data_IF_031522156837
#
_entry.id   IF_031522156837
#
_cell.length_a   1.000
_cell.length_b   1.000
_cell.length_c   1.000
_cell.angle_alpha   90.00
_cell.angle_beta   90.00
_cell.angle_gamma   90.00
#
_symmetry.space_group_name_H-M   'P 1'
#
loop_
_entity.id
_entity.type
_entity.pdbx_description
1 polymer ?
#
# COMPACT_ATOMS: atom_id res chain seq x y z
N UNK A 1 -12.48 -22.31 -73.24
CA UNK A 1 -13.14 -22.96 -72.96
C UNK A 1 -12.31 -23.32 -71.44
N UNK A 2 -12.65 -22.82 -69.93
CA UNK A 2 -12.07 -22.87 -68.52
C UNK A 2 -10.72 -22.80 -68.34
N UNK A 3 -10.53 -21.80 -67.44
CA UNK A 3 -11.18 -21.62 -66.24
C UNK A 3 -10.35 -22.20 -64.82
N UNK A 4 -9.76 -21.53 -63.80
CA UNK A 4 -9.40 -21.87 -62.44
C UNK A 4 -7.82 -22.32 -62.27
N UNK A 5 -7.59 -21.57 -60.74
CA UNK A 5 -7.54 -20.52 -60.04
C UNK A 5 -6.20 -20.50 -59.25
N UNK A 6 -6.50 -19.18 -58.52
CA UNK A 6 -5.17 -19.04 -57.47
C UNK A 6 -5.16 -19.98 -56.49
N UNK A 7 -3.41 -19.39 -55.65
CA UNK A 7 -3.52 -19.63 -54.18
C UNK A 7 -1.83 -19.04 -54.32
N UNK A 8 -1.90 -18.12 -52.79
CA UNK A 8 -0.57 -17.72 -52.05
C UNK A 8 -0.38 -18.22 -51.24
N UNK A 9 0.82 -18.74 -51.08
CA UNK A 9 1.63 -19.42 -49.60
C UNK A 9 1.36 -18.75 -48.01
N UNK A 10 0.41 -18.87 -47.67
CA UNK A 10 0.23 -18.87 -46.28
C UNK A 10 1.67 -18.72 -45.36
N UNK A 11 1.02 -17.61 -44.32
CA UNK A 11 1.57 -16.91 -43.54
C UNK A 11 1.77 -17.96 -42.19
N UNK A 12 2.68 -18.26 -41.76
CA UNK A 12 2.77 -19.13 -40.45
C UNK A 12 4.02 -18.75 -39.85
N UNK A 13 3.76 -17.58 -38.91
CA UNK A 13 4.35 -17.23 -38.18
C UNK A 13 3.86 -17.56 -36.44
N UNK A 14 3.84 -18.68 -36.42
CA UNK A 14 3.15 -19.24 -34.68
C UNK A 14 4.64 -19.22 -34.11
N UNK A 15 4.83 -18.01 -33.38
CA UNK A 15 5.81 -18.05 -32.19
C UNK A 15 4.95 -17.69 -30.84
N UNK A 16 4.72 -18.56 -30.26
CA UNK A 16 4.31 -18.60 -29.08
C UNK A 16 4.81 -17.65 -28.37
N UNK A 17 3.84 -17.25 -27.42
CA UNK A 17 3.69 -16.31 -26.65
C UNK A 17 3.99 -16.16 -25.17
N UNK A 18 5.32 -16.63 -24.78
CA UNK A 18 5.81 -16.96 -23.87
C UNK A 18 5.04 -16.17 -22.25
N UNK A 19 4.29 -16.98 -21.64
CA UNK A 19 3.38 -16.81 -20.26
C UNK A 19 4.10 -16.11 -19.26
N UNK A 20 5.79 -15.91 -19.12
CA UNK A 20 6.39 -15.30 -18.36
C UNK A 20 6.82 -14.03 -17.92
N UNK A 21 5.75 -13.06 -19.22
CA UNK A 21 6.09 -12.08 -19.38
C UNK A 21 5.51 -10.80 -18.34
N UNK A 22 4.21 -10.97 -17.50
CA UNK A 22 3.00 -10.12 -17.36
C UNK A 22 3.35 -9.68 -16.38
N UNK A 23 4.57 -9.32 -15.67
CA UNK A 23 5.37 -8.14 -14.81
C UNK A 23 6.43 -7.31 -15.38
N UNK A 24 6.85 -7.64 -16.05
CA UNK A 24 7.81 -6.58 -16.86
C UNK A 24 7.40 -5.54 -17.71
N UNK A 25 6.93 -4.48 -17.67
CA UNK A 25 6.99 -3.53 -18.52
C UNK A 25 7.85 -3.46 -19.86
N UNK A 26 8.31 -4.02 -21.07
CA UNK A 26 9.22 -3.77 -21.66
C UNK A 26 9.09 -2.29 -22.52
N UNK A 27 10.06 -1.94 -22.53
CA UNK A 27 10.57 -0.48 -23.04
C UNK A 27 9.60 -0.07 -24.49
N UNK A 28 9.67 -1.57 -25.04
CA UNK A 28 8.98 -1.23 -26.39
C UNK A 28 8.09 -2.17 -26.96
N UNK A 29 7.36 -1.96 -27.67
CA UNK A 29 6.32 -3.22 -28.06
C UNK A 29 6.97 -3.89 -28.91
N UNK A 30 6.08 -4.91 -29.70
CA UNK A 30 6.89 -5.79 -30.65
C UNK A 30 7.44 -5.20 -32.17
N UNK A 31 6.23 -4.45 -32.03
CA UNK A 31 6.80 -3.61 -33.14
C UNK A 31 8.55 -2.78 -33.12
N UNK A 32 9.20 -2.75 -31.93
CA UNK A 32 9.93 -1.93 -31.57
C UNK A 32 9.78 -0.62 -31.40
N UNK A 33 8.53 -0.08 -31.64
CA UNK A 33 8.22 0.66 -31.26
C UNK A 33 7.96 1.82 -29.53
N UNK A 34 8.10 2.33 -29.23
CA UNK A 34 7.37 3.01 -27.64
C UNK A 34 6.12 2.82 -27.50
N UNK A 35 5.77 1.48 -26.63
CA UNK A 35 4.37 1.58 -26.03
C UNK A 35 3.64 2.55 -25.58
N UNK A 36 2.37 3.31 -25.64
CA UNK A 36 1.56 4.38 -24.94
C UNK A 36 0.53 3.99 -24.23
N UNK A 37 0.46 4.83 -23.27
CA UNK A 37 -1.08 4.92 -21.93
C UNK A 37 -2.35 4.31 -22.77
N UNK A 38 -3.19 3.69 -22.97
CA UNK A 38 -4.41 4.07 -23.36
C UNK A 38 -5.28 3.33 -22.01
N UNK A 39 -6.65 4.03 -21.76
CA UNK A 39 -7.35 3.53 -21.04
C UNK A 39 -8.63 2.46 -21.61
N UNK A 40 -8.79 1.40 -21.32
CA UNK A 40 -9.53 0.83 -21.58
C UNK A 40 -11.02 1.02 -21.35
N UNK A 41 -11.85 0.78 -22.61
CA UNK A 41 -13.30 0.74 -22.88
C UNK A 41 -13.65 -0.28 -22.87
N UNK A 42 -13.08 -1.58 -22.77
CA UNK A 42 -14.22 -2.94 -22.54
C UNK A 42 -15.24 -2.89 -21.71
N UNK A 43 -16.50 -3.29 -21.28
CA UNK A 43 -17.38 -3.23 -20.71
C UNK A 43 -16.97 -4.03 -19.35
N UNK A 44 -16.02 -5.26 -19.15
CA UNK A 44 -15.58 -5.93 -18.59
C UNK A 44 -14.32 -4.59 -17.87
N UNK A 45 -13.73 -4.33 -17.94
CA UNK A 45 -12.76 -3.16 -17.54
C UNK A 45 -12.40 -1.74 -17.70
N UNK A 46 -14.00 -1.45 -17.36
CA UNK A 46 -14.13 0.14 -17.96
C UNK A 46 -13.20 1.31 -17.31
N UNK A 47 -12.43 2.32 -17.80
CA UNK A 47 -11.52 2.93 -17.66
C UNK A 47 -10.20 2.61 -16.81
N UNK A 48 -10.08 1.17 -16.63
CA UNK A 48 -8.30 0.73 -16.36
C UNK A 48 -7.01 1.07 -17.71
N UNK A 49 -6.28 1.37 -17.31
CA UNK A 49 -5.55 1.55 -17.75
C UNK A 49 -4.27 0.71 -18.52
N UNK A 50 -3.59 0.72 -19.44
CA UNK A 50 -2.92 -0.13 -20.51
C UNK A 50 -1.57 0.09 -21.05
N UNK A 51 -0.21 -0.41 -21.34
CA UNK A 51 0.69 0.12 -21.98
C UNK A 51 0.41 -0.94 -23.38
N UNK A 52 -0.56 0.07 -24.51
CA UNK A 52 -0.42 -0.78 -25.83
C UNK A 52 0.56 -0.43 -26.79
N UNK A 53 0.54 -1.25 -27.88
CA UNK A 53 1.60 -0.62 -28.90
C UNK A 53 0.21 0.90 -29.87
N UNK A 54 1.28 1.76 -30.17
CA UNK A 54 0.90 2.93 -30.81
C UNK A 54 -0.07 2.49 -31.89
N UNK A 55 -0.02 1.37 -32.48
CA UNK A 55 -1.46 1.06 -33.84
C UNK A 55 -2.81 0.62 -32.99
N UNK A 56 -2.68 -0.15 -31.72
CA UNK A 56 -3.50 -0.39 -30.88
C UNK A 56 -4.84 0.18 -31.53
N UNK A 57 -5.85 -0.64 -31.79
CA UNK A 57 -7.31 -0.39 -32.56
C UNK A 57 -7.49 -0.12 -34.07
N UNK A 58 -6.23 0.34 -35.04
CA UNK A 58 -6.12 0.37 -36.27
C UNK A 58 -5.34 -0.93 -36.83
N UNK A 59 -5.95 -2.01 -36.00
CA UNK A 59 -5.58 -3.14 -37.60
C UNK A 59 -3.96 -3.67 -37.56
N UNK A 60 -2.76 -2.62 -37.30
CA UNK A 60 -1.59 -2.90 -37.44
C UNK A 60 -0.78 -3.33 -36.46
N UNK A 61 -1.28 -3.33 -35.22
CA UNK A 61 -0.90 -3.86 -33.66
C UNK A 61 -0.34 -4.61 -33.71
N UNK A 62 0.93 -5.09 -32.93
CA UNK A 62 1.45 -6.20 -32.90
C UNK A 62 0.93 -7.17 -31.32
N UNK A 63 -0.58 -6.43 -30.80
CA UNK A 63 -0.76 -7.20 -29.63
C UNK A 63 -0.11 -7.25 -28.23
N UNK A 64 0.84 -6.13 -28.95
CA UNK A 64 1.62 -5.82 -27.29
C UNK A 64 0.65 -4.88 -26.08
N UNK A 65 0.64 -6.00 -25.31
CA UNK A 65 -0.52 -5.46 -23.68
C UNK A 65 0.22 -5.44 -22.61
N UNK A 66 0.03 -4.84 -21.78
CA UNK A 66 0.73 -4.56 -20.36
C UNK A 66 -0.35 -3.58 -19.40
N UNK A 67 -1.24 -4.23 -18.39
CA UNK A 67 -1.70 -3.44 -17.66
C UNK A 67 -0.86 -1.90 -17.02
N UNK A 68 -1.06 -1.39 -17.03
CA UNK A 68 -0.69 0.16 -16.29
C UNK A 68 -0.87 -0.42 -14.77
N UNK A 69 -0.28 -0.65 -13.76
CA UNK A 69 -0.38 -0.28 -12.13
C UNK A 69 -0.65 0.80 -11.66
N UNK A 70 -2.44 0.41 -11.24
CA UNK A 70 -3.07 1.66 -10.81
C UNK A 70 -1.85 2.49 -9.88
N UNK A 71 -1.95 3.81 -9.96
CA UNK A 71 -1.16 4.79 -9.33
C UNK A 71 -1.28 4.68 -7.70
N UNK A 72 -2.75 3.81 -7.41
CA UNK A 72 -3.18 3.25 -6.01
C UNK A 72 -2.09 2.78 -5.13
N UNK A 73 -0.57 2.32 -5.86
CA UNK A 73 0.38 1.58 -4.98
C UNK A 73 1.35 2.35 -4.05
N UNK A 74 1.97 3.28 -4.64
CA UNK A 74 3.04 3.87 -3.70
C UNK A 74 2.35 4.70 -2.28
N UNK A 75 0.98 5.41 -2.64
CA UNK A 75 0.57 6.21 -1.67
C UNK A 75 -0.05 5.04 -0.13
N UNK A 76 -0.61 4.62 -0.50
CA UNK A 76 -1.07 3.18 0.51
C UNK A 76 0.07 2.12 1.86
N UNK A 77 1.78 1.70 0.68
CA UNK A 77 2.51 1.96 1.73
C UNK A 77 3.33 2.58 2.28
N UNK A 78 3.44 3.92 1.97
CA UNK A 78 3.56 4.85 2.31
C UNK A 78 2.56 5.13 3.84
N UNK A 79 1.66 5.52 3.79
CA UNK A 79 0.39 6.21 4.72
C UNK A 79 0.53 5.09 5.48
N UNK A 80 0.54 3.41 5.30
CA UNK A 80 1.04 2.36 6.66
C UNK A 80 2.30 2.82 7.19
N UNK A 81 2.99 2.81 6.78
CA UNK A 81 4.37 3.36 7.25
C UNK A 81 3.97 4.51 8.02
N UNK A 82 3.26 5.74 8.05
CA UNK A 82 3.01 6.47 8.91
C UNK A 82 2.35 6.12 9.94
N UNK A 83 1.05 5.51 9.38
CA UNK A 83 0.42 4.98 10.89
C UNK A 83 0.60 4.02 11.60
N UNK A 84 1.38 3.51 11.05
CA UNK A 84 2.33 2.59 11.88
C UNK A 84 3.88 2.85 12.96
N UNK A 85 3.78 4.33 12.51
CA UNK A 85 4.59 4.78 13.01
C UNK A 85 4.36 5.89 14.13
N UNK A 86 2.99 6.15 13.77
CA UNK A 86 2.10 7.22 14.64
C UNK A 86 1.86 6.64 15.94
N UNK A 87 1.08 5.41 15.33
CA UNK A 87 0.66 4.14 16.36
C UNK A 87 1.64 4.04 17.43
N UNK A 88 2.56 3.90 17.26
CA UNK A 88 4.31 3.23 18.06
C UNK A 88 4.39 4.62 19.19
N UNK A 89 3.88 5.63 18.50
CA UNK A 89 4.74 6.85 19.43
C UNK A 89 3.20 7.28 20.32
N UNK A 90 2.30 7.38 20.11
CA UNK A 90 0.79 7.35 20.78
C UNK A 90 1.35 6.14 22.24
N UNK A 91 1.35 4.68 21.93
CA UNK A 91 1.20 4.21 22.35
C UNK A 91 2.33 4.45 23.82
N UNK A 92 3.63 5.01 22.98
CA UNK A 92 4.99 5.23 24.07
C UNK A 92 4.11 6.18 24.93
N UNK A 93 3.68 7.38 24.64
CA UNK A 93 3.17 8.31 25.07
C UNK A 93 2.17 8.06 26.20
N UNK A 94 1.22 7.15 25.99
CA UNK A 94 -0.02 6.82 26.72
C UNK A 94 0.77 6.22 27.76
N UNK A 95 1.86 5.28 27.76
CA UNK A 95 2.24 4.23 28.67
C UNK A 95 3.26 5.51 29.20
N UNK A 96 3.98 6.22 29.04
CA UNK A 96 4.30 7.48 30.20
C UNK A 96 3.34 8.01 30.85
N UNK A 97 2.40 8.47 30.24
CA UNK A 97 0.90 9.00 30.90
C UNK A 97 1.16 8.03 32.43
N UNK A 98 0.60 7.07 31.83
CA UNK A 98 -0.10 5.58 32.55
C UNK A 98 0.63 5.62 34.12
N UNK A 99 2.32 5.55 33.43
CA UNK A 99 3.27 5.33 34.57
C UNK A 99 3.51 6.47 35.66
N UNK A 100 3.40 7.77 34.82
CA UNK A 100 2.97 8.99 35.87
C UNK A 100 2.09 9.17 36.71
N UNK A 101 1.15 8.58 36.38
CA UNK A 101 -0.43 8.82 37.08
C UNK A 101 -0.27 7.63 38.21
N UNK A 102 0.37 6.70 38.15
CA UNK A 102 0.33 5.74 39.21
C UNK A 102 1.30 6.04 40.09
N UNK A 103 2.44 6.41 39.60
CA UNK A 103 3.88 7.18 40.25
C UNK A 103 3.13 8.58 41.44
N UNK A 104 2.55 9.08 40.64
CA UNK A 104 1.61 10.81 41.23
C UNK A 104 0.65 9.61 42.25
N UNK A 105 -0.21 8.74 42.28
CA UNK A 105 -1.29 8.28 43.04
C UNK A 105 -0.26 7.38 44.06
N UNK A 106 0.85 6.94 44.04
CA UNK A 106 0.93 6.02 45.18
C UNK A 106 2.38 7.64 45.93
N UNK A 107 2.89 8.11 45.26
CA UNK A 107 3.34 9.33 46.29
C UNK A 107 2.54 9.56 47.29
N UNK A 108 1.33 10.38 46.45
CA UNK A 108 0.08 11.19 47.33
C UNK A 108 -0.25 10.15 48.26
N UNK A 109 -0.56 9.17 48.28
CA UNK A 109 -1.01 8.01 48.89
C UNK A 109 -0.30 7.76 50.31
N UNK A 110 1.32 7.85 49.86
CA UNK A 110 2.44 7.67 51.17
C UNK A 110 2.66 8.85 51.63
N UNK A 111 2.39 10.05 51.28
CA UNK A 111 2.41 11.57 51.90
C UNK A 111 1.58 11.65 53.24
N UNK A 112 0.15 11.00 52.48
CA UNK A 112 -0.90 10.95 53.42
C UNK A 112 -0.90 10.20 54.55
N UNK A 113 -0.28 9.13 54.36
CA UNK A 113 0.04 7.89 55.44
C UNK A 113 0.80 8.66 56.41
N UNK A 114 2.20 9.29 56.14
CA UNK A 114 2.89 9.97 56.61
C UNK A 114 2.37 10.83 57.64
N UNK A 115 1.90 12.19 57.01
CA UNK A 115 0.71 12.59 57.76
C UNK A 115 -0.08 12.24 58.93
N UNK A 116 -0.87 11.21 58.38
CA UNK A 116 -2.19 10.71 59.57
C UNK A 116 -1.01 9.96 60.50
N UNK A 117 0.29 9.25 60.46
CA UNK A 117 1.16 8.78 61.40
C UNK A 117 1.67 10.27 62.24
N UNK A 118 1.79 11.12 61.61
CA UNK A 118 2.11 12.09 62.12
C UNK A 118 1.39 13.23 63.32
N UNK A 119 0.32 13.21 62.61
CA UNK A 119 -1.07 13.61 63.27
C UNK A 119 -1.78 13.07 64.64
N UNK A 120 -1.13 10.98 64.48
CA UNK A 120 -1.70 10.39 65.18
C UNK A 120 -0.86 10.90 66.61
N UNK A 121 0.24 10.74 66.23
CA UNK A 121 1.74 10.52 67.48
C UNK A 121 1.84 12.13 68.17
N UNK A 122 1.54 13.46 67.49
CA UNK A 122 1.11 14.28 68.34
C UNK A 122 0.03 14.76 68.85
N UNK A 123 -0.86 13.33 68.64
CA UNK A 123 -2.34 13.83 69.51
C UNK A 123 -2.17 13.24 70.98
N UNK A 124 -1.46 11.64 70.39
CA UNK A 124 -0.77 10.89 71.50
C UNK A 124 -0.09 11.13 72.47
N UNK A 125 1.21 12.35 71.77
CA UNK A 125 1.78 12.95 72.75
C UNK A 125 1.59 13.98 73.41
N UNK A 126 -0.06 14.68 73.12
CA UNK A 126 -0.49 15.70 73.76
C UNK A 126 -1.61 15.19 75.22
N UNK A 127 -1.51 13.70 75.40
CA UNK A 127 -2.09 13.25 76.11
C UNK A 127 -1.20 12.72 77.06
N UNK A 128 0.22 12.75 76.92
CA UNK A 128 0.87 12.09 77.94
C UNK A 128 1.48 13.37 78.74
N UNK A 129 1.31 14.97 78.87
CA UNK A 129 1.83 15.51 79.79
C UNK A 129 0.41 16.48 80.17
#
# INVERSE_FOLDING_TARGET
MASQGSQAPSSSFASGRNSSQGRRRRRTCYCGERPVLATSSTAENPGRRFWGCVNYGIGEECGYFVWAESEQEPQVPRLKRRITCLKGKVTTVERMLRMAVAVGLVGWTCAIILLCEKFSSTRNGRFFL
#
